data_IF_002562469348
#
_entry.id   IF_002562469348
#
_cell.length_a   1.000
_cell.length_b   1.000
_cell.length_c   1.000
_cell.angle_alpha   90.00
_cell.angle_beta   90.00
_cell.angle_gamma   90.00
#
_symmetry.space_group_name_H-M   'P 1'
#
loop_
_entity.id
_entity.type
_entity.pdbx_description
1 polymer ?
#
# COMPACT_ATOMS: atom_id res chain seq x y z
N UNK A 1 11.44 -4.42 -10.59
CA UNK A 1 12.25 -3.59 -10.40
C UNK A 1 13.20 -3.60 -9.81
N UNK A 2 14.73 -3.00 -9.47
CA UNK A 2 15.78 -3.29 -9.12
C UNK A 2 15.43 -2.40 -7.58
N UNK A 3 15.88 -2.51 -6.50
CA UNK A 3 16.19 -2.13 -4.99
C UNK A 3 16.60 -0.54 -5.48
N UNK A 4 15.94 0.04 -4.76
CA UNK A 4 15.88 1.87 -4.77
C UNK A 4 15.22 2.54 -6.19
N UNK A 5 14.61 1.40 -7.02
CA UNK A 5 13.92 1.95 -8.16
C UNK A 5 12.15 3.00 -8.06
N UNK A 6 11.93 3.16 -7.02
CA UNK A 6 10.57 3.87 -6.39
C UNK A 6 9.53 2.84 -7.03
N UNK A 7 9.63 1.68 -6.77
CA UNK A 7 8.69 0.65 -6.71
C UNK A 7 7.42 0.66 -5.92
N UNK A 8 7.22 1.04 -4.68
CA UNK A 8 6.14 1.66 -3.93
C UNK A 8 5.88 3.09 -4.08
N UNK A 9 6.76 3.70 -4.92
CA UNK A 9 6.45 5.16 -5.17
C UNK A 9 5.14 4.87 -6.64
N UNK A 10 5.45 3.98 -7.66
CA UNK A 10 4.30 3.55 -8.30
C UNK A 10 2.94 3.25 -8.20
N UNK A 11 3.48 1.94 -7.29
CA UNK A 11 1.97 1.56 -6.84
C UNK A 11 1.35 3.17 -6.09
N UNK A 12 1.46 3.28 -5.22
CA UNK A 12 1.00 4.46 -4.34
C UNK A 12 0.56 5.21 -5.64
N UNK A 13 1.37 6.23 -7.05
CA UNK A 13 0.93 6.41 -7.64
C UNK A 13 -0.18 6.07 -8.33
N UNK A 14 -0.18 5.26 -8.78
CA UNK A 14 -1.25 4.04 -9.42
C UNK A 14 -2.23 4.08 -8.70
N UNK A 15 -2.37 3.66 -6.67
CA UNK A 15 -3.54 3.70 -6.14
C UNK A 15 -3.75 5.26 -6.62
N UNK A 16 -3.24 6.24 -6.59
CA UNK A 16 -3.85 7.72 -6.30
C UNK A 16 -5.03 7.83 -7.53
N UNK A 17 -4.30 7.64 -8.93
CA UNK A 17 -4.92 7.51 -10.44
C UNK A 17 -6.39 6.86 -9.79
N UNK A 18 -6.62 5.66 -9.61
CA UNK A 18 -7.03 4.81 -9.72
C UNK A 18 -8.61 5.19 -8.99
N UNK A 19 -8.20 5.52 -8.06
CA UNK A 19 -9.20 5.90 -6.62
C UNK A 19 -10.08 7.59 -7.36
N UNK A 20 -9.32 8.30 -8.18
CA UNK A 20 -9.74 9.31 -8.39
C UNK A 20 -10.64 9.53 -10.46
N UNK A 21 -10.44 7.82 -10.06
CA UNK A 21 -11.21 7.41 -11.33
C UNK A 21 -12.21 6.56 -11.04
N UNK A 22 -12.60 6.54 -9.30
CA UNK A 22 -14.09 5.74 -8.62
C UNK A 22 -13.50 4.28 -8.60
N UNK A 23 -12.35 3.75 -9.06
CA UNK A 23 -12.17 2.38 -9.02
C UNK A 23 -11.33 1.96 -7.59
N UNK A 24 -12.22 1.00 -7.14
CA UNK A 24 -11.63 0.83 -5.56
C UNK A 24 -10.30 -0.27 -5.87
N UNK A 25 -9.23 0.16 -5.21
CA UNK A 25 -7.86 -0.41 -5.64
C UNK A 25 -7.67 -1.28 -4.16
N UNK A 26 -7.53 -2.82 -4.83
CA UNK A 26 -6.25 -3.73 -4.11
C UNK A 26 -5.32 -3.82 -4.08
N UNK A 27 -4.50 -3.55 -3.02
CA UNK A 27 -2.94 -3.93 -2.99
C UNK A 27 -2.73 -4.87 -2.22
N UNK A 28 -1.67 -5.96 -2.72
CA UNK A 28 -1.20 -6.94 -1.76
C UNK A 28 0.07 -7.37 -2.25
N UNK A 29 0.76 -7.58 -0.78
CA UNK A 29 2.33 -7.90 -0.90
C UNK A 29 2.99 -9.30 -0.34
N UNK A 30 3.51 -10.41 -0.50
CA UNK A 30 3.42 -11.42 0.38
C UNK A 30 4.34 -11.23 1.61
N UNK A 31 5.49 -10.54 1.73
CA UNK A 31 5.78 -10.15 3.41
C UNK A 31 4.84 -8.58 4.16
N UNK A 32 5.07 -8.87 5.08
CA UNK A 32 4.65 -7.99 5.80
C UNK A 32 5.08 -6.63 5.99
N UNK A 33 6.44 -6.62 6.16
CA UNK A 33 7.14 -5.70 5.88
C UNK A 33 7.05 -4.21 4.61
N UNK A 34 6.81 -5.39 3.52
CA UNK A 34 6.44 -5.04 2.23
C UNK A 34 5.07 -4.04 2.24
N UNK A 35 4.18 -4.45 3.20
CA UNK A 35 2.91 -3.88 3.14
C UNK A 35 3.03 -2.83 3.87
N UNK A 36 3.52 -2.55 5.14
CA UNK A 36 4.21 -1.88 5.97
C UNK A 36 4.74 -0.38 5.35
N UNK A 37 5.65 -0.67 3.94
CA UNK A 37 6.32 0.11 3.50
C UNK A 37 5.56 1.03 2.32
N UNK A 38 4.21 0.07 1.89
CA UNK A 38 3.42 0.74 1.16
C UNK A 38 2.30 1.31 2.00
N UNK A 39 2.00 0.99 3.01
CA UNK A 39 1.02 1.67 4.01
C UNK A 39 1.46 3.06 4.53
N UNK A 40 2.64 3.00 4.69
CA UNK A 40 3.17 4.14 4.85
C UNK A 40 3.53 5.55 4.19
N UNK A 41 3.81 5.41 2.32
CA UNK A 41 3.84 5.88 1.67
C UNK A 41 2.39 6.38 1.44
N UNK A 42 1.35 5.42 1.34
CA UNK A 42 0.09 5.84 0.55
C UNK A 42 -0.66 7.03 2.02
N UNK A 43 -0.08 6.51 3.61
CA UNK A 43 -0.53 7.65 4.24
C UNK A 43 0.29 8.87 4.04
N UNK A 44 1.55 9.16 4.04
CA UNK A 44 2.57 9.95 3.37
C UNK A 44 2.00 10.78 2.51
N UNK A 45 0.89 10.10 1.61
CA UNK A 45 0.24 10.98 0.36
C UNK A 45 -1.26 11.18 0.49
N UNK A 46 -1.46 10.95 1.70
CA UNK A 46 -2.57 11.54 1.72
C UNK A 46 -3.94 10.65 0.99
N UNK A 47 -3.53 9.24 0.96
CA UNK A 47 -4.64 8.54 -0.05
C UNK A 47 -5.37 7.54 1.20
N UNK A 48 -6.74 7.54 1.24
CA UNK A 48 -7.23 6.78 2.25
C UNK A 48 -7.30 5.62 1.63
N UNK A 49 -6.92 4.87 3.23
CA UNK A 49 -7.05 3.02 3.00
C UNK A 49 -7.10 2.30 3.81
N UNK A 50 -7.75 0.97 3.69
CA UNK A 50 -7.49 -0.06 4.98
C UNK A 50 -6.91 -0.91 4.75
N UNK A 51 -6.13 -1.53 5.83
CA UNK A 51 -5.49 -2.52 5.97
C UNK A 51 -5.84 -3.63 6.73
N UNK A 52 -6.78 -4.81 5.73
CA UNK A 52 -7.16 -6.17 6.38
C UNK A 52 -6.40 -7.16 6.39
N UNK A 53 -6.29 -7.85 8.09
CA UNK A 53 -5.48 -8.29 8.25
C UNK A 53 -6.26 -9.78 9.02
N UNK A 54 -5.16 -10.65 9.20
CA UNK A 54 -5.87 -11.69 10.39
C UNK A 54 -5.98 -11.52 11.33
N UNK A 55 -7.28 -12.01 11.86
CA UNK A 55 -7.28 -11.82 13.21
C UNK A 55 -6.20 -12.10 14.42
N UNK A 56 -5.27 -13.55 13.82
CA UNK A 56 -3.99 -14.06 14.59
C UNK A 56 -2.97 -12.71 14.53
N UNK A 57 -3.00 -12.11 13.56
CA UNK A 57 -2.12 -11.16 13.03
C UNK A 57 -1.56 -9.96 13.91
N UNK A 58 -3.01 -9.25 14.97
CA UNK A 58 -2.82 -8.14 14.78
C UNK A 58 -1.93 -7.59 15.79
N UNK A 59 -1.00 -8.16 16.20
CA UNK A 59 -0.17 -8.19 17.43
C UNK A 59 1.27 -7.35 17.00
N UNK A 60 1.76 -7.19 15.46
CA UNK A 60 3.26 -6.78 15.25
C UNK A 60 3.62 -5.89 13.83
N UNK A 61 2.07 -5.08 14.07
CA UNK A 61 2.65 -3.62 13.19
C UNK A 61 2.94 -2.27 13.82
#
# INVERSE_FOLDING_TARGET
GPPGTGKATAITKAAQLWEQGGSPVWISAQPNIAMKNIAEKLFRKGVDFKIIVSLEFHFQW
#
